data_IF_290697961662
#
_entry.id   IF_290697961662
#
_cell.length_a   1.000
_cell.length_b   1.000
_cell.length_c   1.000
_cell.angle_alpha   90.00
_cell.angle_beta   90.00
_cell.angle_gamma   90.00
#
_symmetry.space_group_name_H-M   'P 1'
#
loop_
_entity.id
_entity.type
_entity.pdbx_description
1 polymer ?
#
# COMPACT_ATOMS: atom_id res chain seq x y z
N UNK A 1 1.78 14.62 4.15
CA UNK A 1 1.24 13.21 4.76
C UNK A 1 1.88 13.01 6.28
N UNK A 2 1.60 13.44 7.43
CA UNK A 2 2.85 13.00 8.67
C UNK A 2 2.65 11.72 8.67
N UNK A 3 1.43 10.83 8.66
CA UNK A 3 1.53 9.31 8.22
C UNK A 3 2.56 8.80 7.96
N UNK A 4 2.65 9.29 6.23
CA UNK A 4 3.71 8.31 5.50
C UNK A 4 4.70 9.17 5.65
N UNK A 5 5.44 9.99 5.94
CA UNK A 5 6.98 10.65 6.04
C UNK A 5 7.39 9.61 7.16
N UNK A 6 6.60 9.34 8.50
CA UNK A 6 6.97 9.18 9.73
C UNK A 6 6.95 7.49 9.60
N UNK A 7 5.85 6.48 9.17
CA UNK A 7 5.85 5.54 9.45
C UNK A 7 5.91 4.55 7.31
N UNK A 8 4.91 5.43 7.11
CA UNK A 8 4.69 4.25 5.45
C UNK A 8 5.19 4.43 4.50
N UNK A 9 6.35 5.29 4.75
CA UNK A 9 7.62 5.45 3.47
C UNK A 9 7.84 4.20 3.51
N UNK A 10 8.96 4.34 4.53
CA UNK A 10 9.66 3.02 4.57
C UNK A 10 8.88 1.81 4.83
N UNK A 11 7.99 1.76 5.90
CA UNK A 11 7.61 0.42 5.57
C UNK A 11 7.30 0.09 4.31
N UNK A 12 6.50 0.91 3.49
CA UNK A 12 5.97 0.70 1.77
C UNK A 12 7.29 0.18 0.68
N UNK A 13 8.33 0.77 1.11
CA UNK A 13 9.33 1.06 0.59
C UNK A 13 10.04 -0.36 0.83
N UNK A 14 10.03 -1.13 1.87
CA UNK A 14 10.47 -2.17 2.18
C UNK A 14 9.89 -3.19 1.71
N UNK A 15 8.58 -3.10 1.65
CA UNK A 15 7.73 -3.87 1.00
C UNK A 15 7.76 -4.34 -0.34
N UNK A 16 7.62 -3.48 -0.87
CA UNK A 16 7.85 -3.28 -2.10
C UNK A 16 8.77 -3.37 -2.72
N UNK A 17 9.91 -3.36 -2.51
CA UNK A 17 11.38 -3.68 -2.86
C UNK A 17 11.41 -5.00 -2.81
N UNK A 18 10.46 -5.89 -1.56
CA UNK A 18 10.64 -7.34 -1.76
C UNK A 18 9.21 -8.12 -2.83
N UNK A 19 8.70 -7.45 -2.91
CA UNK A 19 7.67 -7.91 -4.00
C UNK A 19 7.79 -7.57 -5.29
N UNK A 20 8.36 -6.35 -5.28
CA UNK A 20 9.18 -6.38 -6.63
C UNK A 20 9.99 -7.24 -6.87
N UNK A 21 11.45 -8.09 -6.23
CA UNK A 21 12.01 -8.83 -6.35
C UNK A 21 11.34 -10.21 -6.27
N UNK A 22 9.96 -10.77 -6.42
CA UNK A 22 9.24 -11.98 -6.76
C UNK A 22 8.14 -11.70 -7.26
N UNK A 23 8.64 -10.42 -8.70
CA UNK A 23 7.77 -10.04 -9.53
C UNK A 23 6.36 -9.50 -9.20
N UNK A 24 6.64 -8.81 -8.11
CA UNK A 24 4.73 -8.73 -8.54
C UNK A 24 5.11 -7.07 -8.40
N UNK A 25 3.67 -6.45 -9.05
CA UNK A 25 3.75 -5.15 -9.36
C UNK A 25 2.90 -4.42 -8.43
N UNK A 26 2.22 -4.62 -7.78
CA UNK A 26 1.08 -4.04 -7.06
C UNK A 26 0.72 -5.04 -5.81
N UNK A 27 -0.23 -3.79 -4.83
CA UNK A 27 -0.32 -4.35 -3.78
C UNK A 27 -1.75 -3.98 -2.99
N UNK A 28 -2.09 -4.03 -2.49
CA UNK A 28 -3.53 -3.84 -1.70
C UNK A 28 -3.22 -3.57 -0.08
N UNK A 29 -4.08 -2.60 0.52
CA UNK A 29 -3.75 -2.01 1.72
C UNK A 29 -5.76 -2.50 2.42
N UNK A 30 -5.74 -3.07 3.08
CA UNK A 30 -7.17 -3.21 3.69
C UNK A 30 -7.02 -1.79 4.97
N UNK A 31 -8.46 -1.36 4.87
CA UNK A 31 -8.53 -0.36 6.06
C UNK A 31 -8.03 -0.61 7.12
N UNK A 32 -7.88 -1.62 7.93
CA UNK A 32 -6.86 -2.02 8.93
C UNK A 32 -5.71 -2.04 9.11
N UNK A 33 -4.86 -1.53 7.24
CA UNK A 33 -3.60 -1.70 7.25
C UNK A 33 -3.12 -2.71 6.90
N UNK A 34 -4.02 -4.29 7.29
CA UNK A 34 -3.12 -5.06 6.26
C UNK A 34 -2.53 -5.22 5.18
N UNK A 35 -1.55 -5.16 4.68
CA UNK A 35 -1.15 -5.27 3.25
C UNK A 35 -0.93 -6.77 2.86
N UNK A 36 -1.62 -7.15 1.52
CA UNK A 36 -2.32 -8.21 1.03
C UNK A 36 -1.87 -8.21 -0.69
N UNK A 37 -1.65 -9.69 -1.07
CA UNK A 37 -1.77 -9.88 -2.63
C UNK A 37 -2.67 -10.93 -2.53
N UNK A 38 -2.45 -11.05 -4.06
CA UNK A 38 -3.30 -12.50 -4.21
C UNK A 38 -2.93 -13.27 -5.19
N UNK A 39 -2.30 -14.73 -4.11
CA UNK A 39 -1.33 -16.07 -4.74
C UNK A 39 -2.29 -16.77 -5.04
N UNK A 40 -2.41 -17.21 -6.40
CA UNK A 40 -3.08 -18.10 -6.79
C UNK A 40 -4.58 -18.72 -6.38
N UNK A 41 -5.04 -17.42 -6.71
CA UNK A 41 -6.41 -16.61 -5.95
C UNK A 41 -6.79 -16.81 -4.87
N UNK A 42 -5.30 -17.08 -4.23
CA UNK A 42 -6.07 -16.46 -2.34
C UNK A 42 -5.00 -15.18 -2.15
N UNK A 43 -5.98 -14.47 -1.12
CA UNK A 43 -5.16 -13.41 -0.77
C UNK A 43 -4.39 -13.82 0.72
N UNK A 44 -3.39 -13.04 0.58
CA UNK A 44 -1.76 -13.06 1.64
C UNK A 44 -1.63 -12.18 2.18
N UNK A 45 -1.59 -12.20 3.57
CA UNK A 45 -1.29 -10.72 4.13
C UNK A 45 0.34 -11.31 4.71
N UNK A 46 1.20 -10.08 3.87
CA UNK A 46 2.18 -9.51 3.93
C UNK A 46 2.83 -8.85 5.08
N UNK A 47 1.80 -7.44 5.28
CA UNK A 47 2.52 -6.97 6.58
C UNK A 47 1.50 -6.15 7.11
N UNK A 48 1.18 -5.87 8.11
CA UNK A 48 0.56 -4.62 8.61
C UNK A 48 0.95 -3.38 8.93
N UNK A 49 0.59 -2.49 8.46
CA UNK A 49 1.18 -1.12 8.48
C UNK A 49 0.45 -0.04 10.01
N UNK A 50 1.05 0.20 10.89
CA UNK A 50 0.94 0.80 12.10
C UNK A 50 0.24 2.15 11.77
N UNK A 51 -0.58 2.52 12.49
CA UNK A 51 -1.67 3.43 12.70
C UNK A 51 -2.08 4.22 10.80
N UNK A 52 -2.69 2.97 10.09
CA UNK A 52 -3.02 2.92 8.79
C UNK A 52 -4.06 4.47 8.51
N UNK A 53 -4.01 5.77 8.13
CA UNK A 53 -5.14 6.40 8.13
C UNK A 53 -6.17 5.59 7.12
N UNK A 54 -7.51 5.77 8.40
CA UNK A 54 -8.69 5.23 7.57
C UNK A 54 -9.22 5.99 6.05
N UNK A 55 -10.18 5.33 5.48
CA UNK A 55 -10.41 5.67 4.16
C UNK A 55 -10.66 7.00 3.73
N UNK A 56 -11.28 7.70 4.27
CA UNK A 56 -11.54 9.17 3.88
C UNK A 56 -10.11 10.69 3.84
N UNK A 57 -8.97 9.54 4.41
CA UNK A 57 -7.93 9.91 4.16
C UNK A 57 -7.57 9.27 3.09
N UNK A 58 -7.88 8.72 1.85
CA UNK A 58 -6.84 7.93 1.04
C UNK A 58 -6.45 8.46 -0.35
N UNK A 59 -7.78 9.81 -0.44
CA UNK A 59 -7.74 10.60 -1.32
C UNK A 59 -6.10 11.76 -1.34
N UNK A 60 -5.93 12.03 -0.07
CA UNK A 60 -4.81 13.14 -0.08
C UNK A 60 -3.02 11.85 0.12
N UNK A 61 -3.54 10.54 0.81
CA UNK A 61 -2.53 9.74 0.65
C UNK A 61 -2.08 9.33 -0.63
N UNK A 62 -2.92 9.09 -1.40
CA UNK A 62 -3.06 8.81 -2.44
C UNK A 62 -2.07 9.62 -3.29
N UNK A 63 -2.35 11.35 -3.64
CA UNK A 63 -1.52 12.25 -4.17
C UNK A 63 -0.04 11.67 -3.24
N UNK A 64 0.19 11.77 -2.15
CA UNK A 64 1.28 11.78 -1.65
C UNK A 64 2.34 10.28 -2.31
N UNK A 65 1.53 9.32 -2.95
CA UNK A 65 1.83 7.83 -3.25
C UNK A 65 2.42 8.39 -4.49
N UNK A 66 1.68 8.95 -5.13
CA UNK A 66 2.03 10.01 -6.35
C UNK A 66 3.04 10.83 -6.46
N UNK A 67 3.54 11.53 -5.90
CA UNK A 67 5.10 12.03 -5.44
C UNK A 67 6.31 11.70 -5.44
N UNK A 68 5.77 10.48 -4.97
CA UNK A 68 7.14 9.39 -4.95
C UNK A 68 7.24 8.27 -6.21
N UNK A 69 6.53 8.49 -6.87
CA UNK A 69 6.43 7.94 -8.42
C UNK A 69 5.66 6.41 -8.08
N UNK A 70 4.47 6.30 -7.36
CA UNK A 70 4.02 5.24 -6.92
C UNK A 70 2.90 5.95 -7.46
N UNK A 71 1.50 4.75 -7.56
CA UNK A 71 0.31 5.38 -8.10
C UNK A 71 -0.75 4.79 -7.16
N UNK A 72 -1.68 5.30 -6.58
CA UNK A 72 -2.92 4.93 -6.00
C UNK A 72 -4.06 4.60 -6.12
N UNK A 73 -4.70 3.90 -6.11
CA UNK A 73 -6.34 3.86 -6.77
C UNK A 73 -7.32 3.04 -5.80
N UNK A 74 -8.38 3.58 -5.04
CA UNK A 74 -9.43 2.71 -4.39
C UNK A 74 -10.06 1.45 -4.80
N UNK A 75 -10.24 0.64 -4.76
CA UNK A 75 -10.49 0.00 -5.05
C UNK A 75 -11.37 -0.71 -3.59
N UNK A 76 -12.75 -0.72 -4.01
CA UNK A 76 -13.98 -1.52 -3.08
C UNK A 76 -13.20 -0.92 -1.41
N UNK A 77 -12.78 -2.08 -0.37
CA UNK A 77 -12.42 -1.42 0.95
C UNK A 77 -11.08 -1.17 0.44
N UNK A 78 -9.93 -1.59 -0.06
CA UNK A 78 -9.11 -1.64 -0.07
C UNK A 78 -8.29 -0.13 -0.97
N UNK A 79 -7.03 -0.22 -0.64
CA UNK A 79 -6.51 0.77 -1.53
C UNK A 79 -5.04 0.40 -1.82
N UNK A 80 -5.65 0.28 -3.11
CA UNK A 80 -4.36 -0.71 -4.52
C UNK A 80 -3.03 0.20 -4.57
N UNK A 81 -1.92 -0.17 -4.31
CA UNK A 81 -0.72 0.61 -4.61
C UNK A 81 0.23 -0.43 -5.52
N UNK A 82 0.24 0.77 -7.01
CA UNK A 82 1.54 0.07 -7.34
C UNK A 82 2.56 0.72 -8.23
N UNK A 83 3.38 0.20 -8.68
CA UNK A 83 4.89 1.20 -8.65
C UNK A 83 5.45 0.68 -10.25
N UNK A 84 4.24 0.30 -11.26
CA UNK A 84 4.97 0.22 -12.48
C UNK A 84 3.84 0.70 -13.47
#
# INVERSE_FOLDING_TARGET
NVWYELIGQKALENIITELNANGYTKLSIKENGDIVINRKKKESVQATLDAFPGKPYWEELITVLEENELKGKVTGSCLQVSWI
#
